data_IF_971633823027
#
_entry.id   IF_971633823027
#
_cell.length_a   1.000
_cell.length_b   1.000
_cell.length_c   1.000
_cell.angle_alpha   90.00
_cell.angle_beta   90.00
_cell.angle_gamma   90.00
#
_symmetry.space_group_name_H-M   'P 1'
#
loop_
_entity.id
_entity.type
_entity.pdbx_description
1 polymer ?
#
# COMPACT_ATOMS: atom_id res chain seq x y z
N UNK A 1 -12.99 4.39 -16.05
CA UNK A 1 -12.79 3.33 -15.47
C UNK A 1 -11.55 3.10 -14.61
N UNK A 2 -10.72 2.44 -14.27
CA UNK A 2 -10.03 3.04 -13.82
C UNK A 2 -8.44 2.49 -14.79
N UNK A 3 -7.49 2.71 -14.39
CA UNK A 3 -5.78 2.69 -15.59
C UNK A 3 -5.76 1.21 -15.12
N UNK A 4 -5.13 1.02 -16.32
CA UNK A 4 -5.03 -0.76 -16.41
C UNK A 4 -3.54 -0.18 -16.67
N UNK A 5 -2.75 -1.54 -15.60
CA UNK A 5 -1.25 -1.58 -15.40
C UNK A 5 -1.03 -2.91 -15.11
N UNK A 6 0.58 -3.10 -15.51
CA UNK A 6 1.08 -4.91 -14.86
C UNK A 6 0.95 -4.52 -13.72
N UNK A 7 1.82 -5.67 -13.40
CA UNK A 7 2.05 -6.31 -11.75
C UNK A 7 3.31 -4.80 -11.44
N UNK A 8 3.73 -4.26 -12.28
CA UNK A 8 5.07 -3.22 -12.13
C UNK A 8 4.38 -1.53 -12.11
N UNK A 9 3.17 -1.85 -12.26
CA UNK A 9 2.31 -0.67 -12.33
C UNK A 9 2.74 0.55 -13.31
N UNK A 10 3.11 -0.55 -14.13
CA UNK A 10 3.17 0.33 -15.97
C UNK A 10 1.76 0.26 -16.66
N UNK A 11 1.55 1.56 -17.40
CA UNK A 11 0.23 1.46 -18.05
C UNK A 11 0.63 0.71 -19.46
N UNK A 12 -0.33 -0.09 -19.69
CA UNK A 12 -0.57 -0.86 -20.79
C UNK A 12 -0.83 0.09 -21.88
N UNK A 13 0.11 -0.55 -22.91
CA UNK A 13 0.45 0.46 -24.64
C UNK A 13 1.39 1.75 -23.66
N UNK A 14 1.81 2.09 -22.97
CA UNK A 14 2.80 3.16 -22.67
C UNK A 14 3.75 2.94 -21.65
N UNK A 15 5.05 3.15 -22.64
CA UNK A 15 6.48 2.52 -21.85
C UNK A 15 6.97 3.89 -21.42
N UNK A 16 7.13 3.53 -19.93
CA UNK A 16 7.80 4.49 -18.87
C UNK A 16 6.89 5.12 -18.17
N UNK A 17 5.77 5.39 -18.62
CA UNK A 17 4.15 5.83 -17.94
C UNK A 17 3.23 4.76 -16.72
N UNK A 18 3.23 5.03 -15.62
CA UNK A 18 3.18 4.41 -14.61
C UNK A 18 1.91 4.73 -13.85
N UNK A 19 1.38 4.38 -13.02
CA UNK A 19 0.08 4.74 -12.26
C UNK A 19 0.26 4.20 -11.24
N UNK A 20 -0.67 4.47 -10.01
CA UNK A 20 -0.38 3.64 -8.48
C UNK A 20 -1.68 4.44 -7.46
N UNK A 21 -2.26 3.48 -6.60
CA UNK A 21 -3.14 3.56 -5.51
C UNK A 21 -4.13 3.55 -6.03
N UNK A 22 -5.18 4.30 -5.20
CA UNK A 22 -6.60 4.08 -6.17
C UNK A 22 -7.20 4.52 -7.76
N UNK A 23 -6.14 4.80 -8.36
CA UNK A 23 -6.51 5.34 -9.68
C UNK A 23 -6.09 3.80 -9.89
N UNK A 24 -5.45 3.09 -10.15
CA UNK A 24 -5.46 1.48 -10.60
C UNK A 24 -6.11 0.38 -10.87
N UNK A 25 -6.32 -0.55 -11.68
CA UNK A 25 -7.04 -1.88 -11.84
C UNK A 25 -5.97 -2.65 -11.14
N UNK A 26 -6.29 -2.16 -10.31
CA UNK A 26 -5.13 -3.43 -8.97
C UNK A 26 -5.59 -4.70 -9.45
N UNK A 27 -4.29 -5.53 -9.29
CA UNK A 27 -4.43 -6.90 -9.93
C UNK A 27 -4.64 -7.66 -8.73
N UNK A 28 -4.49 -9.20 -9.45
CA UNK A 28 -4.55 -10.13 -7.65
C UNK A 28 -5.95 -10.43 -7.73
N UNK A 29 -6.36 -10.81 -6.03
CA UNK A 29 -7.30 -12.17 -5.66
C UNK A 29 -8.79 -11.09 -5.89
N UNK A 30 -9.60 -12.07 -5.92
CA UNK A 30 -10.60 -11.20 -5.99
C UNK A 30 -11.35 -10.47 -4.26
N UNK A 31 -10.63 -10.64 -3.42
CA UNK A 31 -10.81 -10.14 -1.94
C UNK A 31 -9.75 -8.52 -2.12
N UNK A 32 -9.28 -8.74 -2.95
CA UNK A 32 -7.93 -7.10 -2.85
C UNK A 32 -8.94 -6.24 -2.44
N UNK A 33 -7.99 -5.27 -2.07
CA UNK A 33 -8.60 -3.89 -2.00
C UNK A 33 -7.75 -2.57 -2.10
N UNK A 34 -7.65 -1.50 -2.42
CA UNK A 34 -7.21 -0.68 -2.77
C UNK A 34 -6.64 0.16 -1.06
N UNK A 35 -5.23 0.02 -0.75
CA UNK A 35 -5.38 0.41 1.03
C UNK A 35 -3.72 1.09 0.96
N UNK A 36 -3.78 2.12 1.64
CA UNK A 36 -2.58 2.38 1.69
C UNK A 36 -1.02 1.92 1.64
N UNK A 37 -1.36 1.06 3.03
CA UNK A 37 -0.05 0.35 2.24
C UNK A 37 0.61 -0.31 1.38
N UNK A 38 -0.27 -0.62 0.37
CA UNK A 38 -0.26 -0.90 -0.50
C UNK A 38 0.21 -0.61 -1.76
N UNK A 39 -0.57 0.85 -1.70
CA UNK A 39 -0.18 2.48 -2.74
C UNK A 39 1.65 2.88 -1.95
N UNK A 40 1.66 2.69 -0.93
CA UNK A 40 3.10 3.38 -0.44
C UNK A 40 3.89 2.08 -1.07
N UNK A 41 4.02 0.60 -1.12
CA UNK A 41 4.55 -0.24 -1.99
C UNK A 41 4.43 -0.14 -3.44
N UNK A 42 3.26 0.48 -3.63
CA UNK A 42 3.80 0.78 -5.50
C UNK A 42 4.32 2.02 -5.61
N UNK A 43 4.47 3.08 -4.72
CA UNK A 43 5.26 4.64 -5.06
C UNK A 43 6.73 3.98 -4.84
N UNK A 44 7.25 3.16 -4.00
CA UNK A 44 8.42 2.59 -3.86
C UNK A 44 9.14 2.30 -4.98
N UNK A 45 8.16 0.78 -5.18
CA UNK A 45 8.46 0.17 -6.42
C UNK A 45 8.74 0.72 -7.73
N UNK A 46 7.48 1.68 -8.02
CA UNK A 46 7.59 2.34 -9.69
C UNK A 46 8.80 3.43 -9.21
N UNK A 47 9.01 4.09 -8.08
CA UNK A 47 9.99 4.99 -7.79
C UNK A 47 11.55 3.65 -8.48
N UNK A 48 11.32 3.09 -8.26
CA UNK A 48 12.36 2.17 -8.11
C UNK A 48 12.70 1.67 -9.83
N UNK A 49 11.64 0.79 -10.37
CA UNK A 49 11.57 1.02 -11.71
C UNK A 49 11.65 1.81 -12.75
N UNK A 50 11.49 2.94 -12.35
CA UNK A 50 11.59 4.74 -13.20
C UNK A 50 13.27 4.88 -13.14
N UNK A 51 14.03 4.33 -12.26
CA UNK A 51 15.36 4.78 -11.67
C UNK A 51 16.27 3.66 -13.00
N UNK A 52 16.05 2.37 -12.51
CA UNK A 52 16.25 1.29 -13.16
C UNK A 52 15.91 1.19 -15.13
N UNK A 53 14.78 1.49 -15.43
CA UNK A 53 14.33 2.23 -16.81
C UNK A 53 15.09 3.11 -16.99
N UNK A 54 15.34 4.31 -16.86
CA UNK A 54 16.41 5.41 -17.18
C UNK A 54 17.90 5.12 -16.84
N UNK A 55 18.31 3.92 -16.20
CA UNK A 55 19.71 3.23 -16.46
C UNK A 55 19.82 1.71 -17.57
N UNK A 56 18.79 1.99 -18.07
CA UNK A 56 18.67 0.35 -19.29
C UNK A 56 18.55 -0.57 -18.66
N UNK A 57 18.68 -0.84 -17.00
CA UNK A 57 18.64 -2.14 -16.26
C UNK A 57 17.48 -2.58 -16.55
N UNK A 58 17.50 -4.15 -16.47
CA UNK A 58 15.93 -4.88 -17.09
C UNK A 58 15.39 -5.30 -15.48
N UNK A 59 15.90 -5.00 -14.25
CA UNK A 59 15.77 -5.17 -12.67
C UNK A 59 14.34 -4.43 -12.71
N UNK A 60 13.08 -5.34 -12.64
CA UNK A 60 12.32 -4.68 -11.80
C UNK A 60 11.17 -5.15 -10.82
N UNK A 61 10.44 -4.32 -9.47
CA UNK A 61 9.95 -4.94 -8.53
C UNK A 61 8.59 -4.57 -8.80
N UNK A 62 7.72 -5.38 -8.40
CA UNK A 62 6.12 -6.00 -8.71
C UNK A 62 5.72 -5.49 -7.30
N UNK A 63 4.47 -5.15 -7.06
CA UNK A 63 3.39 -5.11 -5.74
C UNK A 63 2.88 -6.47 -5.51
N UNK A 64 2.55 -7.58 -6.31
CA UNK A 64 2.01 -8.50 -6.08
C UNK A 64 2.54 -9.34 -4.59
N UNK A 65 3.27 -9.68 -4.53
CA UNK A 65 3.44 -10.23 -2.88
C UNK A 65 3.52 -9.05 -1.87
N UNK A 66 2.95 -7.88 -2.23
CA UNK A 66 2.54 -7.28 -0.77
C UNK A 66 0.85 -7.18 -0.83
N UNK A 67 0.68 -8.03 -1.69
CA UNK A 67 -1.03 -8.09 -1.56
C UNK A 67 -1.65 -8.66 -0.26
N UNK A 68 -2.18 -7.84 0.63
CA UNK A 68 -3.26 -8.20 1.51
C UNK A 68 -4.00 -7.28 1.73
N UNK A 69 -5.13 -7.34 2.45
CA UNK A 69 -5.81 -6.79 3.66
C UNK A 69 -5.38 -6.36 5.17
N UNK A 70 -5.43 -5.05 4.62
CA UNK A 70 -4.57 -4.64 6.95
C UNK A 70 -5.06 -3.32 7.25
N UNK A 71 -6.47 -3.56 7.65
CA UNK A 71 -7.63 -2.48 8.64
C UNK A 71 -7.43 -2.38 9.77
N UNK A 72 -7.07 -1.35 10.20
CA UNK A 72 -7.30 -0.69 11.42
C UNK A 72 -8.97 -0.31 11.47
N UNK A 73 -10.21 -0.40 12.25
CA UNK A 73 -11.26 0.00 11.83
C UNK A 73 -11.73 0.64 12.93
N UNK A 74 -11.53 1.66 13.73
CA UNK A 74 -11.75 2.26 14.23
C UNK A 74 -13.41 2.66 14.68
N UNK A 75 -13.81 2.42 16.00
CA UNK A 75 -15.46 2.59 16.22
C UNK A 75 -15.21 3.31 17.49
N UNK A 76 -14.34 4.26 17.33
CA UNK A 76 -14.52 5.88 18.18
C UNK A 76 -13.87 5.18 19.74
N UNK A 77 -14.28 4.50 19.90
CA UNK A 77 -14.01 3.57 21.44
C UNK A 77 -13.14 2.68 21.89
N UNK A 78 -13.11 1.47 20.58
CA UNK A 78 -11.63 1.14 20.21
C UNK A 78 -11.91 0.74 18.58
N UNK A 79 -11.43 -0.22 18.48
CA UNK A 79 -10.88 -1.23 17.05
C UNK A 79 -11.10 -2.45 16.84
N UNK A 80 -11.30 -2.97 15.58
CA UNK A 80 -11.11 -3.78 15.12
C UNK A 80 -9.87 -3.72 14.57
N UNK A 81 -8.88 -5.01 14.45
CA UNK A 81 -7.70 -5.09 13.18
C UNK A 81 -7.86 -6.17 12.37
N UNK A 82 -8.43 -5.97 11.21
CA UNK A 82 -8.84 -6.77 10.10
C UNK A 82 -7.28 -7.25 9.27
N UNK A 83 -6.99 -8.11 9.27
CA UNK A 83 -6.04 -8.68 8.59
C UNK A 83 -6.53 -9.83 7.50
N UNK A 84 -5.71 -9.76 5.94
CA UNK A 84 -6.34 -10.51 5.18
C UNK A 84 -5.16 -11.01 3.88
N UNK A 85 -4.55 -12.26 4.27
CA UNK A 85 -3.67 -13.03 3.14
C UNK A 85 -4.07 -13.97 1.75
N UNK A 86 -3.24 -14.92 1.22
CA UNK A 86 -3.61 -15.75 0.55
C UNK A 86 -3.73 -16.56 1.86
N UNK A 87 -3.28 -16.54 2.92
CA UNK A 87 -2.98 -18.01 3.67
C UNK A 87 -4.60 -17.37 4.90
N UNK A 88 -5.03 -16.58 4.12
CA UNK A 88 -6.24 -16.60 5.55
C UNK A 88 -6.54 -14.88 5.63
N UNK A 89 -7.97 -14.76 6.61
CA UNK A 89 -8.22 -13.85 7.06
C UNK A 89 -8.30 -13.67 8.80
N UNK A 90 -8.00 -12.80 9.30
CA UNK A 90 -8.18 -12.72 10.82
C UNK A 90 -8.89 -11.45 11.31
N UNK A 91 -9.89 -11.91 12.23
CA UNK A 91 -10.50 -10.13 13.01
C UNK A 91 -9.65 -10.31 14.53
N UNK A 92 -9.03 -9.38 15.03
CA UNK A 92 -8.80 -9.08 16.06
C UNK A 92 -9.57 -7.52 16.75
N UNK A 93 -10.15 -7.88 17.92
CA UNK A 93 -10.98 -6.78 18.79
C UNK A 93 -9.98 -6.41 19.44
N UNK A 94 -9.96 -5.03 18.89
CA UNK A 94 -8.79 -4.33 20.44
C UNK A 94 -10.00 -3.00 20.52
N UNK A 95 -10.38 -3.31 21.69
CA UNK A 95 -11.59 -2.67 22.24
C UNK A 95 -11.15 -1.15 23.57
N UNK A 96 -9.87 -1.42 23.74
CA UNK A 96 -9.38 -0.58 24.54
C UNK A 96 -8.25 0.53 24.02
N UNK A 97 -7.61 -0.36 23.14
CA UNK A 97 -6.33 0.17 22.38
C UNK A 97 -6.49 0.84 21.05
N UNK A 98 -7.57 0.39 20.51
CA UNK A 98 -7.33 0.20 18.60
C UNK A 98 -7.84 1.65 18.11
N UNK A 99 -8.62 3.05 18.91
CA UNK A 99 -9.35 4.13 18.85
C UNK A 99 -7.52 5.05 18.55
N UNK A 100 -6.73 4.68 20.17
CA UNK A 100 -5.70 5.15 20.40
C UNK A 100 -4.25 5.15 19.38
N UNK A 101 -4.62 3.68 18.72
CA UNK A 101 -3.16 2.78 17.59
C UNK A 101 -3.86 4.19 16.41
N UNK A 102 -5.47 3.90 16.17
CA UNK A 102 -5.67 5.09 14.98
C UNK A 102 -5.19 6.62 15.13
N UNK A 103 -5.54 7.30 16.12
CA UNK A 103 -5.00 8.15 16.56
C UNK A 103 -3.31 8.55 16.04
N UNK A 104 -2.99 7.70 16.68
CA UNK A 104 -1.43 7.41 17.01
C UNK A 104 -0.76 7.42 15.12
N UNK A 105 -1.43 6.40 14.34
CA UNK A 105 -0.91 6.48 13.21
C UNK A 105 -1.22 7.47 12.60
N UNK A 106 -2.21 8.09 12.84
CA UNK A 106 -2.96 9.30 11.95
C UNK A 106 -1.77 10.92 12.23
N UNK A 107 -1.52 10.52 13.07
CA UNK A 107 -0.22 11.06 14.06
C UNK A 107 1.04 11.69 13.07
N UNK A 108 1.40 9.96 13.24
CA UNK A 108 3.02 9.73 12.63
C UNK A 108 2.70 9.87 10.70
N UNK A 109 1.87 8.94 10.18
CA UNK A 109 1.67 9.02 9.13
C UNK A 109 1.67 10.76 8.49
N UNK A 110 0.99 11.75 8.87
CA UNK A 110 1.30 12.93 8.99
C UNK A 110 2.83 13.47 9.38
N UNK A 111 2.96 13.55 10.11
CA UNK A 111 4.87 14.25 10.21
C UNK A 111 5.43 13.57 9.41
N UNK A 112 5.42 12.44 9.16
CA UNK A 112 6.57 11.31 8.76
C UNK A 112 6.56 11.80 7.28
N UNK A 113 5.47 12.19 6.62
CA UNK A 113 5.14 12.39 5.20
C UNK A 113 5.40 13.80 4.90
N UNK A 114 5.40 15.17 6.40
CA UNK A 114 5.75 16.26 5.91
C UNK A 114 7.33 16.05 6.28
N UNK A 115 8.33 14.83 6.34
CA UNK A 115 9.53 15.24 6.95
C UNK A 115 10.28 15.96 8.33
N UNK A 116 8.62 15.74 9.05
CA UNK A 116 9.28 16.10 10.74
C UNK A 116 9.52 15.24 11.40
N UNK A 117 9.74 14.48 11.00
CA UNK A 117 9.88 12.94 12.17
C UNK A 117 10.52 11.81 11.04
N UNK A 118 11.55 11.21 11.65
CA UNK A 118 12.39 10.38 10.62
C UNK A 118 10.86 9.15 10.05
N UNK A 119 11.34 8.50 8.90
CA UNK A 119 10.26 7.32 8.83
C UNK A 119 10.82 6.26 9.40
N UNK A 120 10.38 5.08 10.47
CA UNK A 120 10.53 4.11 10.57
C UNK A 120 10.61 3.07 9.22
N UNK A 121 12.46 2.25 9.70
CA UNK A 121 12.90 1.33 8.84
C UNK A 121 11.72 0.47 8.43
N UNK A 122 11.82 0.39 6.76
CA UNK A 122 10.96 -0.98 6.36
C UNK A 122 9.66 -0.38 6.37
N UNK A 123 9.16 0.62 6.35
CA UNK A 123 7.87 1.39 5.87
C UNK A 123 8.51 2.49 4.88
#
# INVERSE_FOLDING_TARGET
GFVVTNEYNEIEGFEGVYAIGDSVALLGPKWRAKQGHVAEVMAKNVAYNIAQHRDNKEEKKSYMGHLNILCLMDTGNGAAFICRSEKGGKMIPLPLLGHWMKKGWGWYCRYSKLGRIPRIPGM
#
